data_IF_383826505357
#
_entry.id   IF_383826505357
#
_cell.length_a   1.000
_cell.length_b   1.000
_cell.length_c   1.000
_cell.angle_alpha   90.00
_cell.angle_beta   90.00
_cell.angle_gamma   90.00
#
_symmetry.space_group_name_H-M   'P 1'
#
loop_
_entity.id
_entity.type
_entity.pdbx_description
1 polymer ?
#
# COMPACT_ATOMS: atom_id res chain seq x y z
N UNK A 1 20.51 -10.32 -21.49
CA UNK A 1 21.15 -9.62 -19.78
C UNK A 1 19.90 -9.08 -19.77
N UNK A 2 18.77 -9.43 -19.14
CA UNK A 2 17.23 -9.30 -18.70
C UNK A 2 17.45 -8.35 -17.30
N UNK A 3 17.76 -7.08 -17.41
CA UNK A 3 17.92 -6.57 -15.94
C UNK A 3 17.46 -6.69 -14.58
N UNK A 4 17.87 -6.81 -13.47
CA UNK A 4 17.27 -7.63 -12.55
C UNK A 4 15.71 -7.26 -12.20
N UNK A 5 14.69 -7.91 -12.46
CA UNK A 5 13.24 -8.11 -11.58
C UNK A 5 13.10 -8.21 -10.55
N UNK A 6 13.75 -7.45 -9.41
CA UNK A 6 13.46 -7.45 -8.34
C UNK A 6 12.18 -6.96 -8.22
N UNK A 7 10.98 -8.01 -8.79
CA UNK A 7 9.26 -7.86 -9.01
C UNK A 7 9.20 -7.25 -7.90
N UNK A 8 8.70 -6.06 -7.65
CA UNK A 8 7.66 -5.15 -6.46
C UNK A 8 6.57 -5.94 -7.04
N UNK A 9 5.56 -6.89 -6.03
CA UNK A 9 4.26 -6.88 -6.32
C UNK A 9 3.54 -5.55 -5.91
N UNK A 10 3.57 -4.46 -5.16
CA UNK A 10 2.74 -3.42 -5.27
C UNK A 10 3.71 -2.37 -4.61
N UNK A 11 3.30 -1.28 -4.97
CA UNK A 11 4.05 0.16 -5.18
C UNK A 11 2.77 1.04 -5.64
N UNK A 12 3.13 2.69 -4.42
CA UNK A 12 2.57 3.18 -3.97
C UNK A 12 3.00 4.90 -4.02
N UNK A 13 1.90 5.73 -3.91
CA UNK A 13 2.09 6.60 -2.60
C UNK A 13 1.15 6.83 -1.88
N UNK A 14 1.31 7.27 -0.52
CA UNK A 14 0.23 8.16 0.09
C UNK A 14 0.72 9.49 0.50
N UNK A 15 -0.70 10.42 -0.22
CA UNK A 15 -0.20 11.88 -0.08
C UNK A 15 -1.11 12.21 0.46
N UNK A 16 -1.39 13.56 1.06
CA UNK A 16 -2.79 14.34 1.66
C UNK A 16 -3.63 14.76 0.50
N UNK A 17 -4.93 14.52 0.53
CA UNK A 17 -5.85 14.97 -0.75
C UNK A 17 -6.31 16.53 -0.40
N UNK A 18 -5.93 17.39 0.29
CA UNK A 18 -6.19 18.51 0.87
C UNK A 18 -4.88 19.76 0.24
N UNK A 19 -3.82 19.06 0.33
CA UNK A 19 -2.73 19.75 -0.35
C UNK A 19 -1.73 18.95 -1.27
N UNK A 20 -1.84 17.73 -1.31
CA UNK A 20 -1.22 17.12 -2.14
C UNK A 20 0.11 16.78 -1.94
N UNK A 21 0.64 16.96 -0.91
CA UNK A 21 1.89 16.66 0.14
C UNK A 21 2.09 14.72 0.32
N UNK A 22 2.94 14.47 0.18
CA UNK A 22 3.43 13.32 0.22
C UNK A 22 3.08 12.98 1.92
N UNK A 23 1.82 11.71 2.46
CA UNK A 23 2.24 11.58 4.01
C UNK A 23 3.14 10.69 4.34
N UNK A 24 3.92 11.47 5.46
CA UNK A 24 5.20 10.52 6.10
C UNK A 24 4.49 9.40 7.34
N UNK A 25 4.88 8.28 7.50
CA UNK A 25 4.33 7.50 8.64
C UNK A 25 3.38 6.88 8.55
N UNK A 26 2.15 6.96 6.93
CA UNK A 26 1.10 6.14 7.59
C UNK A 26 1.52 4.69 7.62
N UNK A 27 0.36 4.19 8.39
CA UNK A 27 0.33 2.79 8.59
C UNK A 27 -0.46 2.28 7.42
N UNK A 28 0.27 1.21 6.81
CA UNK A 28 -0.67 1.04 6.02
C UNK A 28 -1.04 -1.05 6.02
N UNK A 29 -2.28 -1.23 6.69
CA UNK A 29 -2.52 -2.67 6.34
C UNK A 29 -2.91 -3.55 5.43
N UNK A 30 -2.50 -4.49 5.17
CA UNK A 30 -3.02 -4.92 3.83
C UNK A 30 -3.50 -6.53 4.34
N UNK A 31 -4.25 -6.61 4.27
CA UNK A 31 -5.52 -7.79 4.46
C UNK A 31 -5.75 -8.77 3.72
N UNK A 32 -5.46 -10.10 3.35
CA UNK A 32 -5.64 -10.72 2.01
C UNK A 32 -7.28 -11.16 2.64
N UNK A 33 -8.55 -10.87 1.17
CA UNK A 33 -10.01 -11.46 1.67
C UNK A 33 -9.93 -12.65 1.06
N UNK A 34 -10.42 -13.22 1.58
CA UNK A 34 -10.97 -14.59 1.52
C UNK A 34 -9.92 -15.85 2.21
N UNK A 35 -8.74 -15.45 2.68
CA UNK A 35 -7.37 -16.46 3.17
C UNK A 35 -7.45 -15.86 4.66
N UNK A 36 -7.81 -16.26 5.82
CA UNK A 36 -7.70 -16.09 7.30
C UNK A 36 -6.31 -16.24 7.55
N UNK A 37 -5.27 -17.47 6.73
CA UNK A 37 -4.24 -17.64 7.07
C UNK A 37 -2.98 -16.87 6.87
N UNK A 38 -3.06 -16.34 5.66
CA UNK A 38 -2.09 -15.09 5.14
C UNK A 38 -1.97 -14.27 6.60
N UNK A 39 -0.75 -13.93 7.25
CA UNK A 39 -0.67 -13.00 8.59
C UNK A 39 -0.96 -11.22 7.62
N UNK A 40 -1.26 -10.24 8.60
CA UNK A 40 -1.77 -9.34 8.10
C UNK A 40 -0.48 -8.49 7.59
N UNK A 41 -0.44 -7.68 6.55
CA UNK A 41 1.11 -7.30 6.07
C UNK A 41 0.71 -5.68 6.57
N UNK A 42 1.76 -5.08 7.44
CA UNK A 42 1.75 -3.94 8.29
C UNK A 42 3.31 -3.05 7.50
N UNK A 43 3.03 -2.06 6.59
CA UNK A 43 4.16 -1.54 6.53
C UNK A 43 3.67 0.14 6.52
N UNK A 44 4.93 0.54 6.43
CA UNK A 44 4.65 2.13 6.82
C UNK A 44 5.41 3.17 5.51
N UNK A 45 4.61 4.37 5.62
CA UNK A 45 5.20 4.91 4.54
C UNK A 45 6.78 5.50 4.14
N UNK A 46 7.54 5.90 3.80
CA UNK A 46 8.78 6.66 3.84
C UNK A 46 8.35 7.61 3.64
N UNK A 47 9.56 8.72 4.06
CA UNK A 47 9.73 10.14 4.13
C UNK A 47 9.11 10.99 2.99
N UNK A 48 8.72 10.37 2.09
CA UNK A 48 8.19 10.54 0.29
C UNK A 48 6.73 10.67 0.55
N UNK A 49 6.62 9.67 1.42
CA UNK A 49 4.86 9.42 0.97
C UNK A 49 4.75 7.70 0.61
N UNK A 50 5.87 7.06 -0.23
CA UNK A 50 6.11 5.92 -0.88
C UNK A 50 6.67 4.65 -0.38
N UNK A 51 5.20 3.62 -0.61
CA UNK A 51 5.57 2.39 0.06
C UNK A 51 5.85 1.42 -1.25
N UNK A 52 6.63 0.34 -0.82
CA UNK A 52 6.73 -0.86 -1.98
C UNK A 52 6.89 -2.37 -1.09
N UNK A 53 6.27 -3.55 -1.55
CA UNK A 53 6.15 -4.53 -1.37
C UNK A 53 6.84 -5.72 -2.26
N UNK A 54 7.81 -5.91 -2.20
CA UNK A 54 8.91 -6.94 -2.67
C UNK A 54 7.99 -8.16 -3.41
N UNK A 55 7.32 -8.61 -2.31
CA UNK A 55 6.73 -9.91 -2.43
C UNK A 55 5.38 -10.48 -1.36
N UNK A 56 4.51 -10.84 -2.26
CA UNK A 56 3.27 -11.06 -1.79
C UNK A 56 2.53 -11.80 -2.61
N UNK A 57 1.12 -12.31 -2.10
CA UNK A 57 0.23 -13.68 -2.72
C UNK A 57 -0.41 -12.85 -3.59
N UNK A 58 -0.65 -13.79 -4.71
CA UNK A 58 -1.57 -12.79 -5.73
C UNK A 58 -3.24 -12.92 -4.52
N UNK A 59 -3.66 -12.24 -4.78
CA UNK A 59 -5.39 -11.72 -4.41
C UNK A 59 -6.11 -10.56 -4.30
N UNK A 60 -6.95 -10.41 -3.39
CA UNK A 60 -7.58 -9.16 -3.30
C UNK A 60 -7.47 -8.77 -1.94
N UNK A 61 -6.58 -7.66 -1.79
CA UNK A 61 -6.02 -7.01 -0.68
C UNK A 61 -7.14 -6.58 -0.04
N UNK A 62 -7.31 -6.01 1.23
CA UNK A 62 -8.40 -5.29 1.93
C UNK A 62 -6.98 -3.88 2.49
N UNK A 63 -6.69 -2.91 1.83
CA UNK A 63 -5.45 -2.01 2.40
C UNK A 63 -6.28 -0.85 3.38
N UNK A 64 -5.65 -0.83 4.60
CA UNK A 64 -6.53 0.25 5.26
C UNK A 64 -5.14 0.72 5.82
N UNK A 65 -5.09 2.14 5.34
CA UNK A 65 -4.44 2.98 6.04
C UNK A 65 -4.69 3.95 6.87
N UNK A 66 -3.55 4.06 7.77
CA UNK A 66 -4.27 5.07 8.86
C UNK A 66 -3.20 5.98 9.46
N UNK A 67 -3.09 6.96 9.82
CA UNK A 67 -2.45 8.38 10.42
C UNK A 67 -3.06 9.29 11.24
N UNK A 68 -2.23 9.33 12.44
CA UNK A 68 -2.63 9.98 13.31
C UNK A 68 -3.01 11.88 12.77
N UNK A 69 -3.83 12.44 12.87
CA UNK A 69 -4.53 13.37 12.24
C UNK A 69 -4.86 13.52 10.81
N UNK A 70 -5.14 12.46 10.62
CA UNK A 70 -6.41 11.84 9.44
C UNK A 70 -7.05 10.65 9.21
N UNK A 71 -8.14 11.12 8.31
CA UNK A 71 -9.36 10.12 8.64
C UNK A 71 -8.25 8.86 7.93
N UNK A 72 -9.19 7.50 8.26
CA UNK A 72 -8.63 6.45 8.28
C UNK A 72 -9.30 5.89 6.40
N UNK A 73 -8.10 5.63 5.63
CA UNK A 73 -8.88 5.53 4.46
C UNK A 73 -8.29 3.71 3.95
N UNK A 74 -10.15 3.35 3.63
CA UNK A 74 -10.20 1.69 3.26
C UNK A 74 -9.70 1.75 1.49
N UNK A 75 -8.98 0.61 1.06
CA UNK A 75 -9.12 0.62 -0.57
C UNK A 75 -8.91 -1.10 -0.43
N UNK A 76 -9.49 -1.45 -1.39
CA UNK A 76 -8.98 -2.49 -1.97
C UNK A 76 -8.22 -2.82 -3.46
N UNK A 77 -7.45 -3.52 -3.35
CA UNK A 77 -5.68 -3.88 -4.48
C UNK A 77 -6.36 -5.17 -4.81
N UNK A 78 -6.26 -5.88 -6.25
CA UNK A 78 -6.12 -6.45 -6.96
C UNK A 78 -4.63 -6.93 -6.63
N UNK A 79 -3.84 -8.16 -6.34
CA UNK A 79 -2.71 -8.09 -6.66
C UNK A 79 -2.56 -9.64 -7.57
N UNK A 80 -1.90 -9.22 -8.89
CA UNK A 80 -2.05 -10.91 -9.76
C UNK A 80 -0.12 -10.94 -9.66
N UNK A 81 -0.04 -11.95 -9.73
CA UNK A 81 1.65 -12.58 -9.84
C UNK A 81 2.19 -12.12 -10.79
N UNK A 82 3.51 -11.45 -10.78
CA UNK A 82 4.70 -11.95 -11.86
C UNK A 82 4.28 -10.47 -12.28
N UNK A 83 2.90 -9.76 -12.09
CA UNK A 83 2.72 -7.96 -11.96
C UNK A 83 2.60 -7.14 -11.07
N UNK A 84 3.08 -5.89 -11.14
CA UNK A 84 3.25 -4.68 -10.24
C UNK A 84 1.80 -4.03 -10.20
N UNK A 85 1.52 -4.40 -9.24
CA UNK A 85 0.18 -3.53 -8.67
C UNK A 85 0.44 -1.85 -8.31
N UNK A 86 -0.09 -0.87 -8.76
CA UNK A 86 0.65 0.43 -8.38
C UNK A 86 -0.95 0.65 -8.12
N UNK A 87 -0.82 1.45 -6.51
CA UNK A 87 -1.77 1.92 -5.60
C UNK A 87 -1.41 3.51 -5.19
N UNK A 88 -2.09 4.49 -5.30
CA UNK A 88 -2.12 5.65 -4.95
C UNK A 88 -3.01 6.09 -3.94
N UNK A 89 -3.16 6.19 -2.71
CA UNK A 89 -3.87 6.27 -1.80
C UNK A 89 -3.90 8.19 -1.39
N UNK A 90 -5.33 8.63 -1.50
CA UNK A 90 -4.85 10.05 -0.66
C UNK A 90 -5.42 10.00 0.81
N UNK A 91 -4.82 10.36 1.10
CA UNK A 91 -5.59 10.47 2.95
C UNK A 91 -6.01 12.07 2.83
N UNK A 92 -7.19 12.21 3.87
CA UNK A 92 -7.97 13.46 3.99
C UNK A 92 -7.43 13.79 5.40
N UNK A 93 -6.69 14.90 5.43
CA UNK A 93 -6.77 15.41 7.34
C UNK A 93 -7.96 16.07 7.66
N UNK A 94 -8.07 15.70 9.02
CA UNK A 94 -8.56 16.34 9.75
C UNK A 94 -8.59 17.57 10.69
#
# INVERSE_FOLDING_TARGET
METGQGSLAVQGVVTDSVTGDPVKGAVLKFVLNGNSATADLIKKTAEKGGYNIKTIAAGIYTVTVTKTGYTERVTSLTVSDGELSELDIQLTKI
#
